data_IF_857930611745
#
_entry.id   IF_857930611745
#
_cell.length_a   1.000
_cell.length_b   1.000
_cell.length_c   1.000
_cell.angle_alpha   90.00
_cell.angle_beta   90.00
_cell.angle_gamma   90.00
#
_symmetry.space_group_name_H-M   'P 1'
#
loop_
_entity.id
_entity.type
_entity.pdbx_description
1 polymer ?
#
# COMPACT_ATOMS: atom_id res chain seq x y z
N UNK A 1 -0.84 -6.19 -32.20
CA UNK A 1 -1.64 -6.65 -31.40
C UNK A 1 -0.92 -5.83 -30.04
N UNK A 2 -1.54 -4.48 -29.55
CA UNK A 2 -0.93 -3.69 -28.53
C UNK A 2 -2.15 -4.34 -27.16
N UNK A 3 -1.42 -4.58 -26.04
CA UNK A 3 -1.32 -5.38 -25.11
C UNK A 3 -1.32 -3.40 -24.31
N UNK A 4 -2.62 -2.58 -23.91
CA UNK A 4 -2.85 -2.09 -23.32
C UNK A 4 -2.69 -2.36 -21.61
N UNK A 5 -1.69 -1.81 -20.92
CA UNK A 5 -1.92 -2.50 -19.52
C UNK A 5 -2.52 -1.22 -18.85
N UNK A 6 -3.39 -1.94 -17.90
CA UNK A 6 -4.40 -0.79 -17.32
C UNK A 6 -4.02 -0.70 -15.92
N UNK A 7 -3.36 0.26 -15.26
CA UNK A 7 -3.51 1.09 -14.48
C UNK A 7 -4.65 1.48 -14.02
N UNK A 8 -5.93 1.51 -13.23
CA UNK A 8 -6.85 2.16 -13.40
C UNK A 8 -6.66 2.93 -12.55
N UNK A 9 -6.15 4.31 -12.67
CA UNK A 9 -6.20 5.25 -11.59
C UNK A 9 -7.74 6.07 -11.58
N UNK A 10 -8.19 5.76 -10.72
CA UNK A 10 -9.23 5.87 -9.80
C UNK A 10 -8.69 7.65 -9.85
N UNK A 11 -8.93 8.65 -10.08
CA UNK A 11 -8.73 10.04 -9.86
C UNK A 11 -10.43 10.47 -9.39
N UNK A 12 -10.87 10.07 -8.50
CA UNK A 12 -12.07 10.67 -7.82
C UNK A 12 -11.76 12.43 -7.35
N UNK A 13 -12.03 13.15 -8.75
CA UNK A 13 -12.38 14.69 -8.46
C UNK A 13 -13.84 14.63 -8.53
N UNK A 14 -14.29 14.71 -6.86
CA UNK A 14 -15.38 15.52 -6.32
C UNK A 14 -15.38 16.93 -6.90
N UNK A 15 -15.99 17.42 -8.24
CA UNK A 15 -16.57 18.63 -8.59
C UNK A 15 -18.13 19.10 -7.65
N UNK A 16 -17.44 19.84 -7.06
CA UNK A 16 -18.25 20.72 -6.59
C UNK A 16 -19.97 21.10 -7.37
N UNK A 17 -21.05 20.95 -6.88
CA UNK A 17 -22.26 21.21 -7.59
C UNK A 17 -22.60 22.73 -6.84
N UNK A 18 -22.57 23.83 -7.01
CA UNK A 18 -22.25 25.05 -6.70
C UNK A 18 -24.08 25.15 -5.55
N UNK A 19 -22.82 26.49 -4.19
CA UNK A 19 -24.12 26.70 -3.47
C UNK A 19 -24.10 28.37 -3.55
N UNK A 20 -24.88 28.98 -3.37
CA UNK A 20 -24.46 30.70 -3.85
C UNK A 20 -24.56 31.22 -2.42
N UNK A 21 -23.33 31.73 -2.48
CA UNK A 21 -23.37 32.96 -1.49
C UNK A 21 -24.41 32.62 -0.17
N UNK A 22 -23.58 32.56 1.07
CA UNK A 22 -23.45 33.13 2.63
C UNK A 22 -22.92 33.08 3.47
N UNK A 23 -21.78 34.57 3.84
CA UNK A 23 -20.67 34.51 4.43
C UNK A 23 -21.14 33.69 5.96
N UNK A 24 -19.15 33.43 6.47
CA UNK A 24 -18.78 33.45 7.78
C UNK A 24 -18.85 31.86 8.73
N UNK A 25 -18.90 31.04 7.74
CA UNK A 25 -18.64 29.67 8.83
C UNK A 25 -17.40 28.48 7.86
N UNK A 26 -16.55 29.17 7.08
CA UNK A 26 -15.16 28.38 7.03
C UNK A 26 -14.28 28.75 8.19
N UNK A 27 -14.29 27.73 8.61
CA UNK A 27 -13.17 27.82 9.73
C UNK A 27 -11.41 28.31 8.70
N UNK A 28 -10.81 29.32 9.34
CA UNK A 28 -9.79 29.46 8.21
C UNK A 28 -8.53 28.23 8.21
N UNK A 29 -8.49 27.31 7.36
CA UNK A 29 -7.17 26.34 7.23
C UNK A 29 -7.31 25.22 8.20
N UNK A 30 -8.51 24.40 7.39
CA UNK A 30 -8.46 23.22 7.32
C UNK A 30 -7.91 22.68 6.02
N UNK A 31 -6.12 22.48 5.62
CA UNK A 31 -6.30 22.33 4.08
C UNK A 31 -7.08 20.67 3.46
N UNK A 32 -6.91 20.78 2.22
CA UNK A 32 -7.41 19.90 1.51
C UNK A 32 -6.93 18.26 1.82
N UNK A 33 -7.54 17.47 2.63
CA UNK A 33 -6.76 16.38 2.69
C UNK A 33 -6.92 15.57 1.42
N UNK A 34 -5.67 14.69 1.04
CA UNK A 34 -5.79 14.60 -0.45
C UNK A 34 -5.96 12.60 -0.22
N UNK A 35 -6.79 12.00 -0.25
CA UNK A 35 -6.84 10.60 -0.65
C UNK A 35 -6.58 9.67 -1.31
N UNK A 36 -5.15 8.85 -1.57
CA UNK A 36 -4.99 8.08 -2.95
C UNK A 36 -5.24 6.71 -2.45
N UNK A 37 -5.88 5.87 -3.35
CA UNK A 37 -6.23 4.47 -3.06
C UNK A 37 -5.35 3.88 -4.46
N UNK A 38 -4.69 3.06 -4.06
CA UNK A 38 -4.00 1.92 -5.51
C UNK A 38 -4.49 0.52 -4.95
N UNK A 39 -5.29 0.15 -5.62
CA UNK A 39 -5.43 -1.18 -6.04
C UNK A 39 -4.95 -2.57 -6.49
N UNK A 40 -4.55 -3.29 -6.01
CA UNK A 40 -3.55 -4.59 -7.10
C UNK A 40 -4.41 -5.67 -7.20
N UNK A 41 -4.30 -6.37 -8.64
CA UNK A 41 -4.59 -7.39 -8.59
C UNK A 41 -4.22 -8.37 -8.25
N UNK A 42 -4.57 -9.57 -7.83
CA UNK A 42 -4.42 -10.68 -7.43
C UNK A 42 -2.84 -11.11 -7.98
N UNK A 43 -2.47 -11.17 -9.50
CA UNK A 43 -1.30 -11.23 -10.34
C UNK A 43 -0.11 -10.14 -9.95
N UNK A 44 -0.52 -9.21 -9.10
CA UNK A 44 0.28 -7.91 -9.08
C UNK A 44 0.45 -8.27 -7.82
N UNK A 45 -0.07 -8.48 -6.93
CA UNK A 45 0.44 -8.66 -5.25
C UNK A 45 0.91 -9.76 -4.75
N UNK A 46 0.82 -11.00 -6.25
CA UNK A 46 1.87 -12.46 -6.08
C UNK A 46 3.22 -11.93 -6.63
N UNK A 47 3.14 -10.78 -7.69
CA UNK A 47 4.72 -10.90 -8.28
C UNK A 47 4.88 -9.79 -6.89
N UNK A 48 4.47 -8.97 -6.64
CA UNK A 48 5.12 -8.24 -5.56
C UNK A 48 5.81 -8.82 -4.22
N UNK A 49 4.94 -9.82 -3.96
CA UNK A 49 5.27 -10.49 -2.96
C UNK A 49 6.47 -11.71 -3.13
N UNK A 50 6.72 -12.13 -4.49
CA UNK A 50 7.92 -12.82 -4.46
C UNK A 50 8.66 -12.40 -5.21
N UNK A 51 9.02 -10.72 -6.21
CA UNK A 51 9.78 -9.83 -5.93
C UNK A 51 10.72 -9.41 -4.65
N UNK A 52 9.75 -9.15 -3.58
CA UNK A 52 9.87 -8.76 -2.23
C UNK A 52 10.50 -9.85 -1.18
N UNK A 53 10.24 -11.28 -1.12
CA UNK A 53 10.98 -12.03 -1.20
C UNK A 53 12.11 -12.48 -1.48
N UNK A 54 12.38 -12.48 -2.60
CA UNK A 54 13.76 -12.77 -3.71
C UNK A 54 14.63 -11.32 -3.34
N UNK A 55 14.43 -9.93 -2.85
CA UNK A 55 15.03 -9.43 -2.37
C UNK A 55 15.48 -9.71 -0.58
N UNK A 56 14.85 -10.13 -0.10
CA UNK A 56 14.72 -10.30 1.25
C UNK A 56 16.12 -11.68 1.62
N UNK A 57 16.23 -12.74 0.32
CA UNK A 57 16.41 -13.68 0.37
C UNK A 57 16.00 -14.80 1.27
N UNK A 58 14.65 -14.75 1.74
CA UNK A 58 13.72 -15.65 1.85
C UNK A 58 13.98 -17.08 1.08
N UNK A 59 14.47 -18.10 1.13
CA UNK A 59 13.97 -19.30 0.12
C UNK A 59 12.92 -19.40 0.17
N UNK A 60 12.07 -19.44 -0.58
CA UNK A 60 10.57 -20.02 -1.43
C UNK A 60 10.45 -21.42 -1.77
N UNK A 61 9.48 -22.24 -1.47
CA UNK A 61 9.66 -23.35 -1.75
C UNK A 61 9.91 -23.40 -3.52
N UNK A 62 10.59 -24.28 -4.11
CA UNK A 62 10.99 -24.52 -5.50
C UNK A 62 9.45 -24.79 -5.82
N UNK A 63 8.61 -24.29 -6.78
CA UNK A 63 7.31 -25.20 -7.31
C UNK A 63 6.68 -23.87 -8.26
N UNK A 64 5.59 -25.08 -8.89
CA UNK A 64 4.59 -24.05 -9.24
C UNK A 64 3.40 -22.82 -8.28
N UNK A 65 3.74 -21.48 -8.34
CA UNK A 65 3.02 -20.60 -7.32
C UNK A 65 1.32 -20.55 -8.05
N UNK A 66 0.68 -21.31 -6.87
CA UNK A 66 -0.89 -21.06 -7.27
C UNK A 66 -1.42 -19.59 -6.92
N UNK A 67 -2.78 -19.27 -7.68
CA UNK A 67 -3.59 -17.87 -6.92
C UNK A 67 -3.51 -17.83 -5.19
N UNK A 68 -2.97 -16.57 -5.03
CA UNK A 68 -2.59 -16.22 -3.91
C UNK A 68 -4.20 -16.47 -3.05
N UNK A 69 -3.85 -16.63 -1.36
CA UNK A 69 -5.31 -16.24 -0.92
C UNK A 69 -5.33 -15.33 0.33
N UNK A 70 -6.23 -14.30 0.22
CA UNK A 70 -6.00 -13.16 0.87
C UNK A 70 -7.42 -13.66 2.06
N UNK A 71 -6.79 -13.71 3.72
CA UNK A 71 -7.55 -14.26 4.55
C UNK A 71 -7.59 -12.18 5.42
N UNK A 72 -9.03 -12.13 5.03
CA UNK A 72 -9.59 -11.32 5.27
C UNK A 72 -9.94 -11.14 7.17
N UNK A 73 -9.05 -10.61 7.98
CA UNK A 73 -8.95 -10.14 9.43
C UNK A 73 -7.81 -9.36 10.04
N UNK A 74 -8.27 -8.95 11.44
CA UNK A 74 -7.09 -8.45 12.03
C UNK A 74 -6.47 -9.44 12.78
N UNK A 75 -4.87 -9.50 12.03
CA UNK A 75 -4.38 -8.95 11.28
C UNK A 75 -4.47 -9.47 9.89
N UNK A 76 -4.07 -8.70 8.76
CA UNK A 76 -4.71 -9.07 7.40
C UNK A 76 -3.68 -10.34 7.07
N UNK A 77 -3.71 -11.10 6.34
CA UNK A 77 -2.48 -12.18 6.18
C UNK A 77 -2.80 -12.80 4.34
N UNK A 78 -1.62 -13.13 3.88
CA UNK A 78 -2.19 -13.44 2.56
C UNK A 78 -1.07 -14.80 2.82
N UNK A 79 -1.83 -15.53 2.36
CA UNK A 79 -1.31 -16.99 1.64
C UNK A 79 -0.92 -17.41 0.06
N UNK A 80 0.16 -18.07 -0.19
CA UNK A 80 0.73 -18.27 -1.42
C UNK A 80 1.42 -19.69 -1.32
N UNK A 81 0.09 -20.81 -2.18
CA UNK A 81 0.24 -21.88 -2.07
C UNK A 81 1.21 -21.84 -3.57
N UNK A 82 2.21 -23.01 -3.38
CA UNK A 82 3.29 -23.74 -4.02
C UNK A 82 3.17 -25.28 -4.11
N UNK A 83 2.67 -25.28 -5.39
CA UNK A 83 2.98 -27.07 -5.53
C UNK A 83 4.26 -27.30 -6.02
N UNK A 84 4.93 -27.92 -5.23
CA UNK A 84 6.23 -28.73 -6.00
C UNK A 84 6.08 -29.36 -6.93
N UNK A 85 7.30 -30.13 -7.21
CA UNK A 85 7.27 -31.24 -8.61
C UNK A 85 6.65 -31.78 -8.33
N UNK A 86 6.80 -33.25 -6.58
CA UNK A 86 6.25 -33.99 -6.42
C UNK A 86 4.81 -34.00 -6.26
N UNK A 87 4.15 -32.90 -6.56
CA UNK A 87 2.87 -32.50 -6.41
C UNK A 87 2.26 -32.27 -4.71
N UNK A 88 2.67 -31.96 -3.92
CA UNK A 88 2.87 -31.31 -2.90
C UNK A 88 2.74 -30.53 -2.34
N UNK A 89 1.88 -30.03 -1.64
CA UNK A 89 1.54 -28.10 -1.79
C UNK A 89 2.14 -27.71 -0.29
N UNK A 90 2.77 -26.87 -0.08
CA UNK A 90 3.73 -25.96 0.50
C UNK A 90 2.81 -24.70 0.65
N UNK A 91 2.85 -24.12 1.60
CA UNK A 91 2.32 -22.98 1.82
C UNK A 91 2.99 -21.61 2.49
N UNK A 92 2.74 -20.35 2.18
CA UNK A 92 3.95 -19.57 2.33
C UNK A 92 2.86 -18.01 3.06
N UNK A 93 2.73 -17.99 4.32
CA UNK A 93 1.74 -17.18 4.47
C UNK A 93 2.90 -15.82 5.06
N UNK A 94 2.72 -14.68 4.80
CA UNK A 94 3.00 -13.22 4.76
C UNK A 94 2.03 -12.45 5.49
N UNK A 95 2.85 -11.81 6.86
CA UNK A 95 1.82 -10.63 7.13
C UNK A 95 1.60 -10.01 7.23
N UNK A 96 0.45 -8.75 7.36
CA UNK A 96 0.22 -7.63 6.75
C UNK A 96 1.47 -6.77 6.56
N UNK A 97 2.04 -6.26 7.73
CA UNK A 97 3.41 -5.18 7.91
C UNK A 97 4.45 -5.95 6.08
N UNK A 98 4.70 -7.04 6.50
CA UNK A 98 5.56 -7.86 4.86
C UNK A 98 4.37 -7.43 3.37
N UNK A 99 3.18 -7.96 3.81
CA UNK A 99 2.60 -7.64 2.72
C UNK A 99 2.72 -5.82 1.97
N UNK A 100 2.27 -5.65 2.80
CA UNK A 100 2.37 -3.91 2.75
C UNK A 100 3.49 -3.41 2.57
N UNK A 101 4.63 -3.60 3.18
CA UNK A 101 6.00 -3.78 2.51
C UNK A 101 6.34 -4.16 1.17
N UNK A 102 5.99 -5.47 0.87
CA UNK A 102 6.00 -5.61 -0.58
C UNK A 102 5.26 -5.20 -2.13
N UNK A 103 4.40 -4.29 -1.42
CA UNK A 103 3.42 -3.63 -2.34
C UNK A 103 3.76 -2.29 -2.45
N UNK A 104 4.41 -1.31 -1.72
CA UNK A 104 5.40 -0.42 -1.58
C UNK A 104 6.46 -0.69 -2.81
N UNK A 105 7.00 -1.43 -2.27
CA UNK A 105 8.59 -1.89 -2.82
C UNK A 105 8.50 -2.06 -4.27
N UNK A 106 6.61 -2.82 -5.02
CA UNK A 106 6.31 -2.86 -6.11
C UNK A 106 6.47 -1.75 -6.86
N UNK A 107 5.84 -0.89 -6.49
CA UNK A 107 5.04 0.64 -6.59
C UNK A 107 6.61 1.26 -6.96
N UNK A 108 7.43 1.40 -5.68
CA UNK A 108 8.84 1.91 -5.93
C UNK A 108 9.49 1.35 -7.23
N UNK A 109 8.90 0.08 -7.47
CA UNK A 109 10.11 -0.53 -8.83
C UNK A 109 9.62 -0.17 -10.02
N UNK A 110 7.90 -0.02 -10.11
CA UNK A 110 7.48 0.53 -11.26
C UNK A 110 7.65 2.16 -11.83
N UNK A 111 8.25 2.84 -10.49
CA UNK A 111 8.49 4.46 -10.29
C UNK A 111 7.07 5.01 -10.18
N UNK A 112 5.87 4.24 -9.57
CA UNK A 112 4.83 5.06 -8.91
C UNK A 112 5.04 5.76 -8.51
N UNK A 113 4.44 6.99 -8.59
CA UNK A 113 5.12 8.26 -7.45
C UNK A 113 3.96 8.22 -6.15
N UNK A 114 4.91 7.77 -5.43
CA UNK A 114 4.10 7.27 -4.40
C UNK A 114 4.91 8.80 -3.21
N UNK A 115 3.78 9.15 -2.06
CA UNK A 115 4.43 10.44 -1.30
C UNK A 115 5.43 9.98 -0.25
N UNK A 116 6.65 10.06 0.01
CA UNK A 116 7.25 9.61 0.96
C UNK A 116 6.92 9.80 2.36
N UNK A 117 6.31 10.94 3.19
CA UNK A 117 5.48 11.44 3.97
C UNK A 117 4.42 11.30 4.31
N UNK A 118 3.77 9.80 4.07
CA UNK A 118 2.49 9.92 3.99
C UNK A 118 2.23 8.74 5.14
N UNK A 119 0.90 8.39 5.84
CA UNK A 119 0.76 6.75 6.29
C UNK A 119 0.26 6.33 4.97
N UNK A 120 0.56 4.78 4.92
CA UNK A 120 0.18 4.03 4.12
C UNK A 120 -0.42 2.34 5.20
N UNK A 121 -1.46 2.40 4.83
CA UNK A 121 -2.02 1.42 5.01
C UNK A 121 -2.31 0.02 4.26
N UNK A 122 -2.52 -0.83 4.36
CA UNK A 122 -3.18 -2.11 3.66
C UNK A 122 -4.54 -2.35 3.86
N UNK A 123 -5.30 -2.10 3.02
CA UNK A 123 -6.84 -3.13 3.37
C UNK A 123 -7.24 -3.68 2.16
N UNK A 124 -8.44 -3.88 2.30
CA UNK A 124 -8.95 -5.31 1.37
C UNK A 124 -10.12 -4.32 1.16
N UNK A 125 -10.27 -4.02 -0.39
CA UNK A 125 -11.42 -3.31 -0.87
C UNK A 125 -12.26 -4.13 -2.09
N UNK A 126 -13.13 -4.32 -1.90
CA UNK A 126 -13.99 -5.57 -2.71
C UNK A 126 -12.96 -6.61 -3.16
N UNK A 127 -12.51 -7.34 -2.24
CA UNK A 127 -11.98 -8.69 -2.58
C UNK A 127 -9.97 -8.27 -2.99
N UNK A 128 -10.04 -6.84 -3.47
CA UNK A 128 -8.27 -6.39 -3.72
C UNK A 128 -7.73 -5.78 -2.79
N UNK A 129 -6.50 -6.26 -2.23
CA UNK A 129 -5.20 -5.81 -1.37
C UNK A 129 -5.50 -4.07 -2.39
N UNK A 130 -5.72 -3.40 -0.97
CA UNK A 130 -5.61 -1.62 -1.88
C UNK A 130 -4.62 -1.01 -0.57
N UNK A 131 -3.26 -0.11 -1.04
CA UNK A 131 -3.05 0.29 -0.25
C UNK A 131 -3.54 1.93 -0.70
N UNK A 132 -3.79 1.94 1.30
CA UNK A 132 -4.65 3.43 1.12
C UNK A 132 -3.70 4.29 1.60
N UNK A 133 -3.40 6.15 0.95
CA UNK A 133 -2.19 6.75 1.40
C UNK A 133 -3.20 8.09 2.08
N UNK A 134 -2.96 8.26 2.87
CA UNK A 134 -3.28 9.63 3.32
C UNK A 134 -2.56 10.63 3.07
N UNK A 135 -2.51 11.54 2.49
CA UNK A 135 -1.76 13.17 2.23
C UNK A 135 -2.31 14.26 3.22
N UNK A 136 -1.67 14.29 4.32
CA UNK A 136 -2.43 15.46 5.09
C UNK A 136 -0.99 16.61 5.03
N UNK A 137 -0.74 17.33 5.47
CA UNK A 137 -0.21 18.45 6.53
C UNK A 137 0.55 17.50 7.35
N UNK A 138 1.80 16.63 7.33
CA UNK A 138 2.33 15.88 8.43
C UNK A 138 3.18 17.04 9.18
N UNK A 139 2.58 17.59 9.92
CA UNK A 139 3.41 18.28 11.21
C UNK A 139 4.26 17.67 11.45
N UNK A 140 5.76 17.80 11.07
CA UNK A 140 7.17 17.46 11.15
C UNK A 140 7.27 17.72 12.80
N UNK A 141 7.21 16.96 13.73
CA UNK A 141 7.26 17.13 15.07
C UNK A 141 8.64 17.19 15.11
N UNK A 142 9.54 18.28 15.01
CA UNK A 142 10.47 18.09 15.23
C UNK A 142 11.12 17.92 16.56
N UNK A 143 11.19 16.77 17.17
CA UNK A 143 12.17 17.04 18.50
C UNK A 143 12.80 17.19 18.49
N UNK A 144 13.43 18.99 19.12
CA UNK A 144 14.47 19.40 19.33
C UNK A 144 14.70 18.64 20.25
N UNK A 145 15.97 18.05 20.40
CA UNK A 145 17.16 17.55 21.17
C UNK A 145 17.32 18.40 21.75
N UNK A 146 16.96 19.24 22.49
CA UNK A 146 18.07 20.29 23.59
C UNK A 146 17.78 19.35 24.79
N UNK A 147 18.46 18.31 24.78
CA UNK A 147 19.00 17.37 26.22
C UNK A 147 20.58 18.05 25.93
N UNK A 148 21.47 18.57 26.90
CA UNK A 148 22.75 18.53 27.43
C UNK A 148 23.36 19.70 26.49
N UNK A 149 23.41 21.21 26.64
CA UNK A 149 24.89 21.08 27.40
C UNK A 149 24.93 22.93 27.43
N UNK A 150 24.66 23.40 29.08
CA UNK A 150 25.33 24.12 29.60
C UNK A 150 25.38 23.73 31.40
N UNK A 151 26.12 23.15 31.44
CA UNK A 151 26.64 23.35 32.75
C UNK A 151 28.23 23.95 32.81
N UNK A 152 28.11 25.35 33.28
CA UNK A 152 29.74 25.72 33.84
C UNK A 152 29.40 27.27 34.33
#
# INVERSE_FOLDING_TARGET
>A
MILTVGVTWVSARLYDAGCPNQGHWYPRGRGMQELRAISFTERELMTAIVEFTGRLNRKLPVGMVKDPVIVEGPPITVQLPIEDDYGKMHEATFAEMEVAAALVSYCMTRKIRMPAKAEKVLQIISGAATLVIWLGEQEVDTQRKKATLRSR
#
